data_IF_203280450633
#
_entry.id   IF_203280450633
#
_cell.length_a   1.000
_cell.length_b   1.000
_cell.length_c   1.000
_cell.angle_alpha   90.00
_cell.angle_beta   90.00
_cell.angle_gamma   90.00
#
_symmetry.space_group_name_H-M   'P 1'
#
loop_
_entity.id
_entity.type
_entity.pdbx_description
1 polymer ?
#
# COMPACT_ATOMS: atom_id res chain seq x y z
N UNK A 1 13.10 7.17 5.81
CA UNK A 1 11.90 6.67 5.81
C UNK A 1 11.29 7.76 6.99
N UNK A 2 11.00 8.63 7.45
CA UNK A 2 10.26 9.60 8.65
C UNK A 2 9.44 8.15 9.28
N UNK A 3 8.87 8.11 11.03
CA UNK A 3 8.59 7.96 11.47
C UNK A 3 6.22 8.00 11.15
N UNK A 4 6.60 9.00 10.48
CA UNK A 4 4.71 9.07 10.08
C UNK A 4 4.86 8.25 8.76
N UNK A 5 5.45 8.15 7.93
CA UNK A 5 6.02 7.59 6.59
C UNK A 5 5.48 5.93 6.82
N UNK A 6 6.44 5.92 7.78
CA UNK A 6 6.61 4.04 8.64
C UNK A 6 5.32 3.73 8.75
N UNK A 7 4.53 4.32 9.84
CA UNK A 7 3.12 4.24 10.40
C UNK A 7 2.05 4.13 9.11
N UNK A 8 1.85 4.70 8.18
CA UNK A 8 1.00 5.13 7.25
C UNK A 8 1.72 3.88 6.18
N UNK A 9 2.87 3.45 5.88
CA UNK A 9 3.42 2.23 5.03
C UNK A 9 2.56 1.01 5.66
N UNK A 10 2.87 0.75 6.94
CA UNK A 10 1.89 0.02 7.46
C UNK A 10 0.94 0.06 7.71
N UNK A 11 0.15 0.68 7.94
CA UNK A 11 -1.41 1.17 7.78
C UNK A 11 -1.78 1.04 6.25
N UNK A 12 -1.26 0.84 5.49
CA UNK A 12 -1.66 0.48 3.93
C UNK A 12 -1.30 -0.98 3.72
N UNK A 13 -0.23 -1.20 4.04
CA UNK A 13 0.20 -2.91 3.93
C UNK A 13 -1.14 -3.74 4.83
N UNK A 14 -1.52 -3.59 5.47
CA UNK A 14 -2.37 -4.19 6.86
C UNK A 14 -3.67 -3.98 6.45
N UNK A 15 -4.04 -2.87 5.91
CA UNK A 15 -5.74 -2.37 5.20
C UNK A 15 -5.08 -3.76 3.63
N UNK A 16 -4.60 -3.38 3.04
CA UNK A 16 -4.83 -4.34 1.43
C UNK A 16 -4.52 -5.62 2.18
N UNK A 17 -4.17 -6.63 2.95
CA UNK A 17 -3.95 -7.42 3.33
C UNK A 17 -5.18 -8.19 3.77
N UNK A 18 -6.01 -7.39 4.15
CA UNK A 18 -7.24 -7.54 4.91
C UNK A 18 -8.46 -7.77 3.67
N UNK A 19 -7.77 -6.92 2.79
CA UNK A 19 -8.75 -6.31 1.31
C UNK A 19 -8.51 -7.89 0.74
N UNK A 20 -7.10 -8.22 0.50
CA UNK A 20 -6.51 -9.81 -0.50
C UNK A 20 -6.82 -10.88 0.33
N UNK A 21 -7.22 -11.28 2.22
CA UNK A 21 -7.33 -12.09 2.81
C UNK A 21 -5.85 -12.58 2.68
N UNK A 22 -4.99 -12.06 2.75
CA UNK A 22 -3.95 -12.75 2.59
C UNK A 22 -2.59 -12.20 4.30
N UNK A 23 -1.34 -12.94 3.75
CA UNK A 23 -0.82 -11.85 5.36
C UNK A 23 0.21 -10.67 4.88
N UNK A 24 -0.03 -9.74 5.91
CA UNK A 24 0.82 -8.84 5.91
C UNK A 24 2.08 -8.55 5.18
N UNK A 25 2.40 -9.74 5.84
CA UNK A 25 4.01 -9.92 5.14
C UNK A 25 4.22 -10.36 3.68
N UNK A 26 2.95 -10.87 3.28
CA UNK A 26 3.30 -11.79 1.75
C UNK A 26 2.74 -10.18 1.12
N UNK A 27 1.62 -9.07 1.58
CA UNK A 27 1.18 -8.03 0.86
C UNK A 27 2.49 -7.08 0.99
N UNK A 28 3.26 -6.82 2.15
CA UNK A 28 4.38 -6.04 1.75
C UNK A 28 5.56 -6.55 1.06
N UNK A 29 5.76 -8.08 0.56
CA UNK A 29 6.56 -7.99 -0.59
C UNK A 29 5.67 -7.71 -2.02
N UNK A 30 4.63 -8.38 -2.12
CA UNK A 30 3.87 -8.13 -3.67
C UNK A 30 4.14 -6.46 -3.72
N UNK A 31 4.04 -5.59 -2.50
CA UNK A 31 4.19 -3.94 -2.68
C UNK A 31 5.32 -3.53 -2.82
N UNK A 32 6.57 -4.18 -2.48
CA UNK A 32 8.06 -3.66 -2.30
C UNK A 32 8.59 -4.63 -3.72
N UNK A 33 8.03 -5.44 -4.29
CA UNK A 33 8.56 -6.21 -6.04
C UNK A 33 7.76 -5.37 -6.64
N UNK A 34 6.93 -4.67 -6.49
CA UNK A 34 5.67 -3.16 -7.10
C UNK A 34 6.46 -2.48 -7.48
N UNK A 35 7.73 -1.99 -6.41
CA UNK A 35 8.07 -0.98 -6.32
C UNK A 35 7.50 0.18 -5.34
N UNK A 36 5.91 -0.07 -5.24
CA UNK A 36 4.96 0.61 -4.32
C UNK A 36 5.63 1.58 -3.41
N UNK A 37 6.09 0.76 -2.36
CA UNK A 37 6.42 1.51 -1.47
C UNK A 37 7.17 2.69 -1.30
N UNK A 38 8.51 2.39 -2.12
CA UNK A 38 9.34 3.57 -2.10
C UNK A 38 8.53 4.30 -3.81
N UNK A 39 8.05 4.25 -4.61
CA UNK A 39 7.91 4.99 -5.36
C UNK A 39 6.50 5.54 -5.39
N UNK A 40 5.63 5.17 -4.46
CA UNK A 40 4.15 5.55 -4.37
C UNK A 40 4.07 6.23 -3.10
N UNK A 41 3.88 5.01 -1.85
CA UNK A 41 3.18 5.74 -0.62
C UNK A 41 3.74 6.22 -0.27
N UNK A 42 5.49 6.48 -0.15
CA UNK A 42 6.58 7.43 0.74
C UNK A 42 6.37 8.16 0.13
N UNK A 43 6.27 8.95 -1.17
CA UNK A 43 6.53 9.97 -1.86
C UNK A 43 5.46 10.65 -1.81
N UNK A 44 3.80 10.08 -2.02
CA UNK A 44 2.95 10.69 -2.08
C UNK A 44 2.43 10.71 -0.76
N UNK A 45 3.10 10.51 0.87
CA UNK A 45 2.11 10.37 2.12
C UNK A 45 1.21 11.84 1.86
N UNK A 46 1.90 13.05 2.20
CA UNK A 46 1.40 14.00 2.04
C UNK A 46 -0.03 14.55 1.96
N UNK A 47 -0.42 13.66 0.47
CA UNK A 47 -1.77 13.20 -0.33
C UNK A 47 -2.45 12.40 0.17
N UNK A 48 -2.43 11.31 0.39
CA UNK A 48 -2.47 9.94 0.21
C UNK A 48 -3.11 9.92 1.70
N UNK A 49 -2.24 9.91 2.91
CA UNK A 49 -2.56 10.51 4.39
C UNK A 49 -3.66 11.48 4.76
N UNK A 50 -4.53 12.08 3.73
CA UNK A 50 -6.02 12.63 4.13
C UNK A 50 -7.11 12.05 3.16
N UNK A 51 -6.84 11.26 2.63
CA UNK A 51 -8.04 10.46 2.00
C UNK A 51 -8.75 9.34 2.52
N UNK A 52 -10.35 8.68 2.82
CA UNK A 52 -10.55 7.76 3.53
C UNK A 52 -9.39 6.28 2.93
N UNK A 53 -9.81 5.48 3.89
CA UNK A 53 -9.29 4.29 3.68
C UNK A 53 -9.74 3.18 2.75
N UNK A 54 -10.84 3.66 2.47
CA UNK A 54 -11.56 2.61 1.58
C UNK A 54 -11.06 3.21 -0.20
N UNK A 55 -10.82 4.52 -0.31
CA UNK A 55 -9.89 5.09 -1.03
C UNK A 55 -8.68 4.77 -1.31
N UNK A 56 -7.72 4.83 -0.50
CA UNK A 56 -6.27 4.25 -0.35
C UNK A 56 -6.09 2.83 -0.71
N UNK A 57 -7.36 1.83 -0.59
CA UNK A 57 -7.28 0.35 -0.31
C UNK A 57 -7.40 0.24 -1.86
N UNK A 58 -8.49 1.14 -1.99
CA UNK A 58 -8.99 0.63 -4.10
C UNK A 58 -7.96 0.91 -4.94
N UNK A 59 -7.19 2.07 -4.60
CA UNK A 59 -6.05 3.02 -5.38
C UNK A 59 -4.57 1.74 -5.37
N UNK A 60 -4.51 1.62 -4.32
CA UNK A 60 -3.33 0.76 -3.65
C UNK A 60 -3.61 -0.71 -4.82
N UNK A 61 -4.52 -1.31 -4.58
CA UNK A 61 -5.09 -2.11 -5.20
C UNK A 61 -5.06 -2.09 -6.54
N UNK A 62 -5.95 -1.19 -7.28
CA UNK A 62 -5.35 -0.46 -8.52
C UNK A 62 -4.57 -0.88 -9.43
N UNK A 63 -3.49 0.20 -8.63
CA UNK A 63 -1.55 0.45 -8.84
C UNK A 63 -0.81 -1.68 -8.77
N UNK A 64 -1.89 -2.55 -7.91
CA UNK A 64 -1.13 -3.37 -7.44
C UNK A 64 -2.01 -4.61 -8.83
N UNK A 65 -2.99 -3.95 -8.96
CA UNK A 65 -3.21 -5.03 -10.80
C UNK A 65 -2.00 -4.96 -11.54
N UNK A 66 -2.99 -3.59 -12.31
CA UNK A 66 -1.74 -2.89 -13.40
C UNK A 66 -0.25 -3.46 -13.09
N UNK A 67 0.27 -3.68 -12.20
CA UNK A 67 1.46 -3.87 -12.08
C UNK A 67 2.03 -5.64 -12.06
N UNK A 68 0.64 -6.22 -12.19
CA UNK A 68 0.56 -7.72 -11.99
C UNK A 68 1.01 -8.39 -11.39
N UNK A 69 1.30 -7.77 -9.77
CA UNK A 69 1.33 -8.33 -8.64
C UNK A 69 0.23 -9.58 -7.84
N UNK A 70 -0.77 -8.68 -7.99
CA UNK A 70 -2.27 -9.16 -7.82
C UNK A 70 -3.15 -9.37 -8.76
N UNK A 71 -4.22 -10.80 -9.25
CA UNK A 71 -5.60 -10.64 -9.78
C UNK A 71 -6.82 -9.70 -9.21
#
# INVERSE_FOLDING_TARGET
MDFKSLRFTIFCVNNVAIYLGKSSKEVYHLMQDADLINDYIVPCYDVLHTFSKEYIVDDLISIMRRKGVVS
#
